data_IF_888864232294
#
_entry.id   IF_888864232294
#
_cell.length_a   1.000
_cell.length_b   1.000
_cell.length_c   1.000
_cell.angle_alpha   90.00
_cell.angle_beta   90.00
_cell.angle_gamma   90.00
#
_symmetry.space_group_name_H-M   'P 1'
#
loop_
_entity.id
_entity.type
_entity.pdbx_description
1 polymer ?
#
# COMPACT_ATOMS: atom_id res chain seq x y z
N UNK A 1 26.79 -8.01 -11.02
CA UNK A 1 26.32 -7.01 -9.92
C UNK A 1 25.62 -8.19 -8.93
N UNK A 2 25.45 -8.53 -7.77
CA UNK A 2 24.69 -9.11 -6.82
C UNK A 2 23.45 -8.81 -7.28
N UNK A 3 22.18 -9.72 -7.15
CA UNK A 3 20.55 -9.44 -8.01
C UNK A 3 20.25 -9.23 -6.20
N UNK A 4 19.28 -8.13 -6.00
CA UNK A 4 19.07 -7.39 -4.59
C UNK A 4 17.96 -8.04 -4.23
N UNK A 5 17.15 -8.08 -2.69
CA UNK A 5 16.11 -8.60 -2.53
C UNK A 5 14.91 -8.29 -3.64
N UNK A 6 13.84 -9.30 -3.71
CA UNK A 6 12.66 -9.33 -4.14
C UNK A 6 11.59 -8.84 -3.03
N UNK A 7 10.70 -7.70 -3.12
CA UNK A 7 9.32 -8.04 -2.63
C UNK A 7 8.47 -7.52 -3.34
N UNK A 8 7.12 -7.68 -3.00
CA UNK A 8 5.60 -7.35 -3.72
C UNK A 8 5.12 -6.17 -3.18
N UNK A 9 4.68 -5.57 -3.97
CA UNK A 9 3.60 -4.59 -3.83
C UNK A 9 1.95 -5.53 -4.11
N UNK A 10 1.31 -5.18 -3.48
CA UNK A 10 0.07 -5.85 -3.79
C UNK A 10 -1.22 -4.84 -3.81
N UNK A 11 -1.69 -4.44 -4.94
CA UNK A 11 -3.11 -3.78 -5.40
C UNK A 11 -4.29 -4.27 -4.87
N UNK A 12 -4.57 -5.17 -4.30
CA UNK A 12 -5.68 -6.54 -4.90
C UNK A 12 -6.70 -5.97 -6.01
N UNK A 13 -5.89 -5.86 -7.03
CA UNK A 13 -6.64 -5.91 -8.42
C UNK A 13 -7.76 -6.26 -8.74
N UNK A 14 -9.10 -6.02 -8.61
CA UNK A 14 -10.48 -6.26 -8.93
C UNK A 14 -10.32 -7.09 -10.56
N UNK A 15 -10.39 -8.69 -10.54
CA UNK A 15 -10.47 -8.76 -11.91
C UNK A 15 -12.49 -8.71 -13.03
N UNK A 16 -12.62 -8.71 -13.79
CA UNK A 16 -13.72 -8.43 -14.34
C UNK A 16 -14.69 -9.74 -14.04
N UNK A 17 -16.18 -9.66 -14.02
CA UNK A 17 -16.73 -10.74 -13.24
C UNK A 17 -16.22 -11.50 -11.94
N UNK A 18 -15.29 -10.60 -10.78
CA UNK A 18 -14.96 -11.01 -9.93
C UNK A 18 -15.63 -10.22 -8.57
N UNK A 19 -15.14 -10.70 -7.53
CA UNK A 19 -15.46 -9.33 -6.22
C UNK A 19 -14.34 -9.35 -5.53
N UNK A 20 -14.89 -8.13 -5.11
CA UNK A 20 -13.48 -7.93 -3.53
C UNK A 20 -12.90 -8.69 -2.64
N UNK A 21 -14.37 -9.57 -2.04
CA UNK A 21 -13.70 -10.66 -1.25
C UNK A 21 -13.08 -12.10 -1.87
N UNK A 22 -13.27 -12.10 -2.93
CA UNK A 22 -12.38 -13.04 -3.49
C UNK A 22 -10.95 -12.46 -3.79
N UNK A 23 -11.06 -11.54 -4.24
CA UNK A 23 -9.86 -10.63 -4.79
C UNK A 23 -8.66 -10.35 -3.35
N UNK A 24 -9.34 -10.49 -2.14
CA UNK A 24 -8.91 -9.97 -0.74
C UNK A 24 -8.47 -11.65 -0.35
N UNK A 25 -9.00 -12.71 -0.41
CA UNK A 25 -8.24 -14.00 -0.47
C UNK A 25 -7.38 -14.29 -1.52
N UNK A 26 -7.58 -14.09 -2.68
CA UNK A 26 -6.61 -14.20 -3.21
C UNK A 26 -5.01 -13.79 -3.06
N UNK A 27 -5.39 -12.20 -2.52
CA UNK A 27 -4.20 -11.83 -2.31
C UNK A 27 -3.73 -12.18 -0.73
N UNK A 28 -4.26 -12.72 0.19
CA UNK A 28 -3.48 -13.15 1.45
C UNK A 28 -3.07 -14.46 0.62
N UNK A 29 -3.55 -15.92 -0.18
CA UNK A 29 -3.10 -16.64 -0.76
C UNK A 29 -1.49 -16.38 -1.31
N UNK A 30 -1.79 -15.06 -2.18
CA UNK A 30 -0.09 -15.15 -3.00
C UNK A 30 0.52 -14.51 -1.89
N UNK A 31 0.21 -14.00 -0.59
CA UNK A 31 1.30 -13.69 -0.04
C UNK A 31 1.78 -15.13 0.90
N UNK A 32 0.85 -16.27 1.24
CA UNK A 32 1.88 -17.19 2.07
C UNK A 32 2.59 -17.92 0.67
N UNK A 33 2.10 -17.53 -0.75
CA UNK A 33 3.07 -18.26 -1.56
C UNK A 33 4.54 -17.56 -1.65
N UNK A 34 4.14 -16.12 -1.25
CA UNK A 34 5.77 -15.55 -1.71
C UNK A 34 6.37 -15.72 -0.26
N UNK A 35 5.74 -15.49 1.05
CA UNK A 35 6.67 -16.07 1.99
C UNK A 35 7.87 -17.79 1.70
N UNK A 36 6.66 -18.25 0.76
CA UNK A 36 7.24 -19.78 0.68
C UNK A 36 8.47 -19.78 -0.49
N UNK A 37 8.56 -18.74 -1.47
CA UNK A 37 9.48 -18.29 -2.32
C UNK A 37 10.38 -17.85 -1.86
N UNK A 38 10.72 -17.14 -0.35
CA UNK A 38 11.73 -16.22 -0.03
C UNK A 38 11.83 -14.75 -0.65
N UNK A 39 10.47 -14.26 -0.99
CA UNK A 39 10.57 -13.05 -1.00
C UNK A 39 10.71 -12.34 0.23
N UNK A 40 11.57 -11.05 0.18
CA UNK A 40 11.83 -10.29 1.67
C UNK A 40 10.27 -9.40 2.02
N UNK A 41 9.61 -8.89 1.22
CA UNK A 41 8.15 -7.82 1.74
C UNK A 41 6.78 -8.36 0.93
N UNK A 42 5.88 -8.18 1.35
CA UNK A 42 4.63 -8.05 1.36
C UNK A 42 3.62 -6.90 1.64
N UNK A 43 3.56 -5.85 0.96
CA UNK A 43 2.59 -4.83 1.34
C UNK A 43 1.68 -4.38 0.50
N UNK A 44 0.37 -3.91 1.21
CA UNK A 44 -0.38 -3.35 0.26
C UNK A 44 -0.54 -1.96 0.09
N UNK A 45 -0.78 -1.62 -1.13
CA UNK A 45 -1.11 -0.28 -1.40
C UNK A 45 -2.72 0.41 -1.15
N UNK A 46 -2.65 1.56 -0.64
CA UNK A 46 -4.53 2.48 -0.12
C UNK A 46 -4.76 2.51 -1.32
N UNK A 47 -6.23 2.35 -1.78
CA UNK A 47 -6.78 3.10 -2.98
C UNK A 47 -8.31 3.24 -1.83
N UNK A 48 -9.11 4.30 -2.25
CA UNK A 48 -10.60 4.08 -1.91
C UNK A 48 -11.02 4.29 -3.08
N UNK A 49 -12.87 4.02 -3.30
CA UNK A 49 -13.45 4.43 -4.12
C UNK A 49 -12.99 3.98 -5.45
N UNK A 50 -12.85 3.08 -5.77
CA UNK A 50 -11.81 2.61 -7.15
C UNK A 50 -12.55 1.34 -7.28
N UNK A 51 -13.25 1.16 -8.25
CA UNK A 51 -13.75 -0.34 -8.27
C UNK A 51 -13.21 -1.79 -8.77
N UNK A 52 -12.17 -1.21 -9.40
CA UNK A 52 -10.58 -2.40 -9.90
C UNK A 52 -9.76 -2.47 -8.70
N UNK A 53 -9.58 -2.57 -7.74
CA UNK A 53 -8.98 -2.48 -6.48
C UNK A 53 -9.65 -2.50 -5.18
N UNK A 54 -9.08 -3.38 -4.53
CA UNK A 54 -9.61 -4.17 -3.52
C UNK A 54 -8.81 -3.72 -2.35
N UNK A 55 -7.70 -3.22 -1.85
CA UNK A 55 -6.75 -2.64 -1.26
C UNK A 55 -7.23 -1.46 -0.86
N UNK A 56 -8.17 -1.13 0.36
CA UNK A 56 -8.45 0.02 1.04
C UNK A 56 -7.99 0.66 2.57
N UNK A 57 -7.45 -0.55 3.02
CA UNK A 57 -7.40 -0.59 4.81
C UNK A 57 -6.32 -1.83 4.53
N UNK A 58 -4.85 -1.25 4.16
CA UNK A 58 -3.50 -1.82 3.98
C UNK A 58 -3.01 -2.37 5.51
N UNK A 59 -3.10 -1.87 6.54
CA UNK A 59 -2.80 -1.96 7.52
C UNK A 59 -3.33 -3.66 8.41
N UNK A 60 -4.76 -3.16 8.10
CA UNK A 60 -6.04 -4.67 8.07
C UNK A 60 -5.25 -5.92 7.33
N UNK A 61 -5.10 -5.63 6.34
CA UNK A 61 -4.09 -6.74 5.20
C UNK A 61 -2.60 -7.33 5.69
N UNK A 62 -2.34 -6.25 6.15
CA UNK A 62 -1.53 -6.57 6.51
C UNK A 62 -0.93 -7.49 7.94
N UNK A 63 -2.01 -7.28 8.82
CA UNK A 63 -2.22 -7.94 10.11
C UNK A 63 -2.87 -9.82 9.93
N UNK A 64 -3.75 -9.44 8.83
CA UNK A 64 -3.97 -10.91 8.39
C UNK A 64 -2.68 -11.54 7.74
N UNK A 65 -2.46 -10.83 6.76
CA UNK A 65 -1.05 -12.17 6.12
C UNK A 65 -0.01 -12.24 7.01
N UNK A 66 0.55 -11.16 8.02
CA UNK A 66 1.25 -11.20 9.55
C UNK A 66 1.30 -12.68 10.12
N UNK A 67 0.21 -13.03 10.39
CA UNK A 67 -0.80 -14.00 10.68
C UNK A 67 -1.10 -15.21 10.17
N UNK A 68 -0.32 -15.38 9.04
CA UNK A 68 -0.19 -16.32 7.86
C UNK A 68 0.75 -16.38 7.40
N UNK A 69 1.89 -16.06 7.61
CA UNK A 69 3.46 -16.16 6.58
C UNK A 69 4.08 -16.05 8.33
N UNK A 70 5.51 -16.96 8.14
CA UNK A 70 6.49 -16.35 9.15
C UNK A 70 7.71 -15.96 8.66
N UNK A 71 8.25 -15.67 7.62
CA UNK A 71 8.90 -15.13 7.19
C UNK A 71 9.04 -13.50 6.81
N UNK A 72 8.18 -13.28 5.96
CA UNK A 72 7.70 -12.32 5.24
C UNK A 72 7.99 -10.84 6.03
N UNK A 73 8.58 -9.92 6.08
CA UNK A 73 8.16 -8.63 6.01
C UNK A 73 6.31 -8.07 5.67
N UNK A 74 5.58 -7.42 6.43
CA UNK A 74 4.27 -6.92 6.23
C UNK A 74 4.24 -5.61 6.40
N UNK A 75 3.22 -4.98 4.99
CA UNK A 75 2.84 -3.94 6.03
C UNK A 75 2.57 -2.95 4.49
N UNK A 76 2.55 -1.53 4.74
CA UNK A 76 2.01 -0.44 3.75
C UNK A 76 2.60 -0.14 2.62
N UNK A 77 2.43 0.08 1.26
CA UNK A 77 3.07 0.56 0.11
C UNK A 77 2.01 1.62 -0.46
N UNK A 78 1.21 2.68 0.21
CA UNK A 78 1.46 3.48 1.53
C UNK A 78 0.07 3.24 1.90
N UNK A 79 0.16 3.88 3.34
CA UNK A 79 -0.72 4.65 3.93
C UNK A 79 -1.01 5.92 3.72
N UNK A 80 -1.82 6.09 3.00
CA UNK A 80 -2.24 8.04 2.55
C UNK A 80 -2.15 8.90 3.88
N UNK A 81 -1.46 9.86 4.31
CA UNK A 81 -1.67 10.79 5.47
C UNK A 81 -2.65 11.86 4.94
N UNK A 82 -3.57 11.77 3.79
CA UNK A 82 -4.39 12.74 3.83
C UNK A 82 -5.57 12.09 4.49
N UNK A 83 -5.68 10.60 4.67
CA UNK A 83 -7.10 10.01 5.02
C UNK A 83 -6.62 9.44 6.16
N UNK A 84 -4.98 9.17 7.21
CA UNK A 84 -5.27 8.52 8.61
C UNK A 84 -4.06 9.41 9.01
N UNK A 85 -4.24 9.80 10.40
CA UNK A 85 -3.16 10.79 10.79
C UNK A 85 -1.91 9.58 11.55
N UNK A 86 -0.52 10.25 11.10
CA UNK A 86 0.43 9.80 11.27
C UNK A 86 0.07 8.78 12.97
N UNK A 87 -0.08 9.30 13.60
CA UNK A 87 -0.63 8.68 15.43
C UNK A 87 -0.90 7.41 14.95
N UNK A 88 -2.30 7.52 14.13
CA UNK A 88 -3.01 6.36 13.94
C UNK A 88 -2.37 5.33 12.91
N UNK A 89 -1.75 5.25 12.00
CA UNK A 89 -1.14 4.69 11.17
C UNK A 89 0.29 3.63 11.93
N UNK A 90 0.94 4.72 12.74
CA UNK A 90 1.69 4.25 14.00
C UNK A 90 1.32 3.37 14.63
N UNK A 91 0.19 3.74 15.06
CA UNK A 91 -0.74 2.89 16.64
C UNK A 91 -0.81 1.56 15.61
N UNK A 92 -1.55 1.34 14.51
CA UNK A 92 -2.15 0.41 13.84
C UNK A 92 -1.07 -0.64 13.46
N UNK A 93 -0.22 -0.28 13.08
CA UNK A 93 1.19 -0.96 12.21
C UNK A 93 2.26 -1.38 13.51
N UNK A 94 2.12 -0.36 14.63
CA UNK A 94 2.88 -1.07 16.04
C UNK A 94 2.16 -2.21 16.38
N UNK A 95 0.81 -1.68 16.49
CA UNK A 95 0.35 -3.37 17.21
C UNK A 95 0.14 -4.69 16.72
N UNK A 96 0.46 -4.48 15.47
CA UNK A 96 0.90 -5.73 14.33
C UNK A 96 2.72 -5.89 14.89
N UNK A 97 3.19 -5.43 14.74
CA UNK A 97 4.77 -5.27 14.99
C UNK A 97 4.75 -6.37 16.81
N UNK A 98 4.01 -5.40 17.38
CA UNK A 98 4.04 -6.22 18.94
C UNK A 98 3.58 -7.64 18.84
N UNK A 99 3.47 -8.09 17.87
CA UNK A 99 2.44 -9.62 17.73
C UNK A 99 3.05 -10.71 16.76
N UNK A 100 4.15 -9.57 16.07
CA UNK A 100 5.22 -10.00 15.06
C UNK A 100 5.70 -9.05 14.52
N UNK A 101 7.27 -9.39 15.93
CA UNK A 101 8.12 -8.38 15.73
C UNK A 101 9.45 -8.71 14.89
N UNK A 102 10.11 -8.04 14.39
CA UNK A 102 10.64 -8.02 13.43
C UNK A 102 10.17 -7.80 12.02
N UNK A 103 9.22 -7.99 12.08
CA UNK A 103 8.25 -8.51 10.69
C UNK A 103 7.38 -7.14 9.89
N UNK A 104 7.03 -5.95 10.49
CA UNK A 104 6.71 -4.84 9.76
C UNK A 104 6.78 -3.59 9.84
N UNK A 105 6.42 -3.24 8.87
CA UNK A 105 6.96 -1.99 7.95
C UNK A 105 5.44 -0.86 7.68
N UNK A 106 5.78 0.25 7.97
CA UNK A 106 4.83 1.43 7.90
C UNK A 106 5.29 2.33 6.46
N UNK A 107 4.71 1.83 5.24
CA UNK A 107 5.37 2.73 4.57
C UNK A 107 3.90 4.05 4.23
N UNK A 108 4.72 4.91 4.30
CA UNK A 108 3.90 6.26 4.51
C UNK A 108 3.58 7.16 2.93
N UNK A 109 2.90 7.69 2.14
CA UNK A 109 2.90 8.41 1.05
C UNK A 109 1.56 9.18 0.91
N UNK A 110 2.06 10.63 0.26
CA UNK A 110 1.39 11.91 0.36
C UNK A 110 0.21 11.30 -1.04
N UNK A 111 -0.68 11.58 -0.72
CA UNK A 111 -2.25 11.80 -1.82
C UNK A 111 -2.09 12.98 -2.49
N UNK A 112 -2.04 12.69 -3.40
CA UNK A 112 -1.97 14.51 -4.07
C UNK A 112 -4.05 14.45 -3.87
N UNK A 113 -3.79 16.25 -3.44
CA UNK A 113 -4.83 16.60 -3.21
C UNK A 113 -5.29 17.67 -4.13
N UNK A 114 -6.21 17.94 -5.36
CA UNK A 114 -6.44 18.98 -5.74
C UNK A 114 -6.68 20.13 -4.99
N UNK A 115 -6.19 21.22 -5.03
CA UNK A 115 -6.32 22.00 -4.00
C UNK A 115 -8.18 22.62 -4.15
N UNK A 116 -8.40 23.19 -3.00
CA UNK A 116 -10.59 23.22 -3.13
C UNK A 116 -10.23 24.56 -3.43
N UNK A 117 -11.79 25.03 -3.99
CA UNK A 117 -11.95 26.26 -4.13
C UNK A 117 -11.72 27.73 -3.02
N UNK A 118 -12.35 27.08 -1.79
CA UNK A 118 -11.82 28.18 -0.64
C UNK A 118 -10.51 28.45 -0.20
N UNK A 119 -9.58 27.33 -0.75
CA UNK A 119 -8.00 27.76 -0.58
C UNK A 119 -6.98 28.51 -1.35
N UNK A 120 -8.13 28.55 -2.63
CA UNK A 120 -7.74 29.76 -3.41
C UNK A 120 -8.34 31.19 -2.82
N UNK A 121 -8.75 31.77 -1.88
CA UNK A 121 -9.25 33.01 -2.04
C UNK A 121 -9.04 33.08 -0.23
N UNK A 122 -7.81 34.11 -0.32
CA UNK A 122 -7.45 34.90 1.00
C UNK A 122 -8.60 36.30 0.73
N UNK A 123 -9.98 36.54 1.88
CA UNK A 123 -10.42 37.59 2.36
C UNK A 123 -10.11 38.52 1.10
N UNK A 124 -11.26 38.43 -0.35
CA UNK A 124 -11.22 39.63 -0.81
C UNK A 124 -12.25 40.52 -0.47
N UNK A 125 -12.36 41.03 1.14
CA UNK A 125 -12.68 42.37 1.44
C UNK A 125 -11.59 42.52 2.87
N UNK A 126 -11.52 43.84 2.39
CA UNK A 126 -10.75 45.06 2.87
C UNK A 126 -9.17 44.87 2.79
N UNK A 127 -8.64 45.25 1.17
CA UNK A 127 -7.22 46.28 1.10
C UNK A 127 -6.68 46.44 -0.36
N UNK A 128 -7.09 47.24 -0.64
CA UNK A 128 -5.98 48.63 -1.50
C UNK A 128 -5.49 47.64 -2.94
N UNK A 129 -5.41 48.31 -3.81
CA UNK A 129 -4.43 48.24 -4.76
C UNK A 129 -3.17 48.15 -4.89
N UNK A 130 -2.59 46.85 -4.83
CA UNK A 130 -0.97 46.94 -5.03
C UNK A 130 -0.57 45.54 -4.31
N UNK A 131 -0.64 44.11 -5.81
CA UNK A 131 0.13 42.81 -5.41
C UNK A 131 -0.08 42.23 -6.27
N UNK A 132 0.34 42.42 -7.33
CA UNK A 132 0.37 41.01 -8.34
C UNK A 132 0.74 39.32 -7.46
N UNK A 133 -1.08 38.10 -7.64
CA UNK A 133 -0.46 37.34 -7.24
C UNK A 133 0.31 36.44 -7.21
N UNK A 134 1.86 35.95 -6.28
CA UNK A 134 2.78 35.37 -7.32
C UNK A 134 2.44 34.15 -8.29
N UNK A 135 2.92 34.60 -9.66
CA UNK A 135 2.70 33.44 -10.68
C UNK A 135 3.02 32.30 -10.20
N UNK A 136 2.02 31.29 -10.51
CA UNK A 136 2.34 29.85 -10.62
C UNK A 136 3.46 29.17 -11.10
N UNK A 137 4.76 29.29 -10.27
CA UNK A 137 5.94 28.35 -11.55
C UNK A 137 5.41 27.55 -12.55
N UNK A 138 5.92 27.81 -13.56
CA UNK A 138 5.77 27.23 -15.06
C UNK A 138 6.15 26.18 -15.04
N UNK A 139 5.06 25.40 -15.06
CA UNK A 139 5.85 23.95 -14.99
C UNK A 139 7.00 23.61 -16.35
N UNK A 140 8.12 23.06 -15.67
CA UNK A 140 9.15 22.64 -16.66
C UNK A 140 8.92 22.16 -17.73
N UNK A 141 9.05 22.27 -18.93
CA UNK A 141 8.45 21.23 -20.10
C UNK A 141 9.35 19.41 -19.37
N UNK A 142 8.31 18.82 -20.28
CA UNK A 142 8.34 17.38 -20.11
C UNK A 142 9.75 16.77 -20.70
N UNK A 143 10.76 16.19 -19.71
CA UNK A 143 11.38 15.71 -20.47
C UNK A 143 11.48 14.57 -21.53
N UNK A 144 12.10 14.59 -22.71
CA UNK A 144 12.24 13.41 -23.71
C UNK A 144 12.26 12.29 -23.49
N UNK A 145 11.44 11.31 -23.95
CA UNK A 145 11.96 9.55 -23.55
C UNK A 145 12.95 9.76 -24.16
N UNK A 146 14.07 9.11 -23.18
CA UNK A 146 15.18 7.94 -23.12
C UNK A 146 15.77 6.76 -22.82
N UNK A 147 16.28 6.14 -23.14
CA UNK A 147 17.09 4.99 -23.17
C UNK A 147 18.09 4.96 -22.07
N UNK A 148 18.50 4.58 -21.03
CA UNK A 148 19.82 4.97 -20.22
C UNK A 148 19.71 3.17 -19.98
N UNK A 149 21.04 2.62 -20.26
CA UNK A 149 21.49 1.57 -19.92
C UNK A 149 20.98 -0.03 -19.82
N UNK A 150 20.15 0.60 -20.76
CA UNK A 150 18.50 -0.40 -21.06
C UNK A 150 17.82 -0.47 -19.82
N UNK A 151 17.99 0.69 -19.63
CA UNK A 151 16.36 1.07 -18.84
C UNK A 151 15.63 2.04 -19.41
N UNK A 152 14.17 2.12 -19.96
CA UNK A 152 13.76 3.10 -20.50
C UNK A 152 13.18 4.06 -19.28
N UNK A 153 13.45 5.61 -19.73
CA UNK A 153 12.55 6.57 -18.88
C UNK A 153 11.95 7.46 -19.94
N UNK A 154 10.30 7.16 -20.02
CA UNK A 154 9.53 7.83 -21.07
C UNK A 154 9.52 9.53 -20.55
N UNK A 155 8.78 10.15 -21.70
CA UNK A 155 8.30 11.54 -21.53
C UNK A 155 7.07 11.49 -20.60
N UNK A 156 6.99 12.45 -19.53
CA UNK A 156 6.13 12.49 -18.78
C UNK A 156 4.59 12.02 -19.61
N UNK A 157 3.54 11.84 -19.38
CA UNK A 157 2.31 11.80 -20.05
C UNK A 157 1.47 12.97 -19.86
N UNK A 158 0.78 13.17 -21.11
CA UNK A 158 0.14 14.65 -21.26
C UNK A 158 -1.05 14.70 -20.41
N UNK A 159 -0.84 14.77 -19.20
CA UNK A 159 -2.07 14.38 -18.02
C UNK A 159 -2.31 15.86 -18.23
N UNK A 160 -3.53 16.48 -18.55
CA UNK A 160 -3.77 18.12 -18.11
C UNK A 160 -5.06 17.82 -16.63
N UNK A 161 -4.46 18.38 -15.53
CA UNK A 161 -4.51 18.18 -14.09
C UNK A 161 -5.07 19.63 -13.88
N UNK A 162 -5.85 19.93 -15.52
CA UNK A 162 -6.86 21.58 -15.27
C UNK A 162 -8.03 20.91 -15.73
N UNK A 163 -8.03 19.63 -16.02
CA UNK A 163 -9.60 18.83 -16.52
C UNK A 163 -10.27 19.07 -15.15
N UNK A 164 -11.51 19.79 -15.54
CA UNK A 164 -12.98 19.76 -14.66
C UNK A 164 -13.38 18.39 -14.32
N UNK A 165 -13.53 17.55 -14.59
CA UNK A 165 -14.25 16.61 -14.26
C UNK A 165 -13.34 15.43 -13.76
N UNK A 166 -11.85 15.47 -14.10
CA UNK A 166 -10.70 14.58 -12.99
C UNK A 166 -10.55 15.25 -11.81
N UNK A 167 -10.74 16.45 -11.85
CA UNK A 167 -10.68 17.44 -10.50
C UNK A 167 -12.16 17.23 -9.66
N UNK A 168 -13.11 16.95 -10.50
CA UNK A 168 -14.33 16.71 -9.70
C UNK A 168 -14.26 15.65 -9.00
N UNK A 169 -14.29 14.59 -9.78
CA UNK A 169 -13.93 13.04 -9.46
C UNK A 169 -13.31 13.55 -8.04
N UNK A 170 -11.98 13.81 -8.09
CA UNK A 170 -11.05 13.62 -6.53
C UNK A 170 -11.31 14.23 -5.48
N UNK A 171 -11.99 15.34 -5.73
CA UNK A 171 -13.13 16.37 -4.96
C UNK A 171 -13.87 15.34 -4.30
N UNK A 172 -14.77 14.59 -5.29
CA UNK A 172 -15.95 13.91 -4.46
C UNK A 172 -15.48 12.58 -3.99
N UNK A 173 -14.24 11.99 -3.91
CA UNK A 173 -13.93 10.66 -3.24
C UNK A 173 -13.31 11.40 -1.69
N UNK A 174 -12.82 12.78 -2.07
CA UNK A 174 -12.19 13.04 -0.78
C UNK A 174 -13.47 13.42 0.07
N UNK A 175 -14.62 14.09 -0.42
CA UNK A 175 -15.99 14.21 0.52
C UNK A 175 -16.62 13.04 0.85
N UNK A 176 -16.33 11.64 -0.01
CA UNK A 176 -17.09 10.46 0.69
C UNK A 176 -16.22 9.68 1.61
N UNK A 177 -14.66 9.42 1.45
CA UNK A 177 -13.50 9.21 2.46
C UNK A 177 -13.51 10.07 3.78
N UNK A 178 -14.09 11.41 3.88
CA UNK A 178 -13.66 12.09 4.63
C UNK A 178 -12.54 12.79 4.93
N UNK A 179 -11.73 13.04 3.94
CA UNK A 179 -10.42 13.46 4.25
C UNK A 179 -10.36 14.43 4.58
N UNK A 180 -10.73 15.15 5.30
CA UNK A 180 -10.90 16.56 5.86
C UNK A 180 -9.57 17.23 6.52
N UNK A 181 -8.75 16.38 6.86
CA UNK A 181 -7.49 16.85 7.57
C UNK A 181 -6.82 17.48 6.36
N UNK A 182 -6.37 18.75 6.81
CA UNK A 182 -5.07 19.78 6.40
C UNK A 182 -4.22 19.06 6.84
N UNK A 183 -2.80 18.48 5.68
CA UNK A 183 -2.12 17.67 6.53
C UNK A 183 -1.10 18.79 6.84
N UNK A 184 0.16 18.69 8.24
CA UNK A 184 0.78 19.50 8.32
C UNK A 184 2.00 19.22 7.35
N UNK A 185 3.09 19.97 7.09
CA UNK A 185 4.41 20.19 6.20
C UNK A 185 4.75 18.76 6.40
N UNK A 186 5.29 17.64 5.88
CA UNK A 186 5.41 16.07 5.47
C UNK A 186 6.33 15.82 6.30
N UNK A 187 7.59 16.98 6.78
CA UNK A 187 8.22 16.50 7.64
C UNK A 187 7.82 16.59 8.93
N UNK A 188 6.90 17.11 9.54
CA UNK A 188 6.23 17.07 10.38
C UNK A 188 5.25 15.99 11.03
N UNK A 189 4.81 15.62 9.90
CA UNK A 189 4.17 14.40 10.03
C UNK A 189 4.85 12.73 10.44
N UNK A 190 6.66 13.16 9.60
CA UNK A 190 7.15 11.63 10.01
C UNK A 190 7.84 11.87 11.05
N UNK A 191 8.05 13.06 12.01
CA UNK A 191 8.60 13.07 13.23
C UNK A 191 7.57 13.13 14.25
N UNK A 192 6.35 13.20 13.60
CA UNK A 192 5.56 12.69 14.79
C UNK A 192 5.56 11.17 14.85
N UNK A 193 5.88 10.32 14.36
CA UNK A 193 5.78 9.15 14.05
C UNK A 193 7.23 8.61 14.99
N UNK A 194 8.42 9.27 14.46
CA UNK A 194 9.84 9.04 14.80
C UNK A 194 9.81 9.34 16.59
N UNK A 195 9.16 10.51 16.82
CA UNK A 195 9.34 10.55 18.25
C UNK A 195 8.52 9.99 18.87
N UNK A 196 7.11 9.22 18.88
CA UNK A 196 6.54 8.47 19.05
C UNK A 196 7.20 7.32 19.44
N UNK A 197 7.93 7.25 18.26
CA UNK A 197 8.67 5.38 18.51
C UNK A 197 10.21 5.97 19.74
N UNK A 198 10.57 6.53 19.84
CA UNK A 198 11.38 7.35 20.77
C UNK A 198 10.75 7.90 21.81
N UNK A 199 9.56 7.96 22.20
CA UNK A 199 8.99 8.30 23.68
C UNK A 199 9.29 10.07 23.74
N UNK A 200 9.80 10.59 22.61
CA UNK A 200 10.29 12.04 22.94
C UNK A 200 9.07 13.16 22.54
N UNK A 201 8.59 13.24 21.76
CA UNK A 201 7.21 13.43 21.10
C UNK A 201 6.43 14.24 21.97
N UNK A 202 6.00 15.66 21.80
CA UNK A 202 5.41 16.72 22.13
C UNK A 202 4.85 17.52 20.96
N UNK A 203 3.81 17.67 21.61
CA UNK A 203 2.77 18.62 20.87
C UNK A 203 3.48 20.06 20.81
N UNK A 204 2.22 21.00 19.96
CA UNK A 204 2.69 22.39 19.58
C UNK A 204 3.25 22.92 21.29
N UNK A 205 2.30 22.59 22.21
CA UNK A 205 1.86 23.59 23.56
C UNK A 205 3.32 22.82 24.12
N UNK A 206 4.02 22.23 24.10
CA UNK A 206 4.88 21.70 24.60
C UNK A 206 4.07 20.40 25.63
N UNK A 207 3.50 20.05 25.13
CA UNK A 207 2.66 18.66 26.13
C UNK A 207 3.14 17.46 25.55
N UNK A 208 3.99 16.20 26.30
CA UNK A 208 4.60 15.32 25.89
C UNK A 208 3.32 14.27 26.23
N UNK A 209 2.86 13.58 24.53
CA UNK A 209 2.52 12.69 24.72
C UNK A 209 3.36 11.15 24.15
N UNK A 210 2.69 10.18 24.68
CA UNK A 210 3.25 8.81 24.69
C UNK A 210 1.83 7.64 23.87
N UNK A 211 2.29 7.13 23.18
CA UNK A 211 1.36 5.46 22.60
C UNK A 211 2.46 4.29 23.20
N UNK A 212 1.58 3.88 23.89
CA UNK A 212 2.04 2.69 24.39
C UNK A 212 2.32 1.47 23.23
N UNK A 213 1.67 1.19 22.38
CA UNK A 213 2.24 0.37 21.29
C UNK A 213 3.08 0.38 20.43
N UNK A 214 3.33 2.44 20.18
CA UNK A 214 4.47 3.23 19.86
C UNK A 214 5.65 2.95 19.91
N UNK A 215 5.68 3.33 20.95
CA UNK A 215 6.97 3.72 21.85
C UNK A 215 7.79 2.46 22.38
N UNK A 216 8.79 2.42 21.49
CA UNK A 216 10.62 1.14 21.34
C UNK A 216 9.85 0.41 20.46
N UNK A 217 8.43 0.55 19.71
CA UNK A 217 8.60 -0.48 18.81
C UNK A 217 9.34 -0.87 17.66
N UNK A 218 9.62 -2.26 16.62
CA UNK A 218 10.53 -2.16 15.68
C UNK A 218 9.97 -2.73 14.36
N UNK A 219 8.79 -1.64 14.14
CA UNK A 219 8.02 -1.53 13.02
C UNK A 219 8.49 -0.33 12.60
N UNK A 220 9.47 -0.69 11.17
CA UNK A 220 10.18 -0.07 10.14
C UNK A 220 9.55 1.58 9.27
N UNK A 221 9.67 2.76 9.54
CA UNK A 221 9.16 3.79 9.41
C UNK A 221 9.68 3.74 7.02
N UNK A 222 8.89 4.19 6.67
CA UNK A 222 9.06 3.73 5.04
C UNK A 222 8.74 4.94 4.41
N UNK A 223 9.28 5.62 3.51
CA UNK A 223 8.76 7.09 2.73
C UNK A 223 8.59 6.78 0.86
N UNK A 224 7.27 6.64 0.50
CA UNK A 224 7.06 6.29 -0.48
C UNK A 224 7.02 7.93 -1.55
N UNK A 225 7.41 8.04 -3.01
CA UNK A 225 7.77 9.06 -3.94
C UNK A 225 7.36 8.71 -4.98
N UNK A 226 6.90 10.10 -5.63
CA UNK A 226 6.61 9.96 -7.23
C UNK A 226 7.67 10.61 -7.83
N UNK A 227 8.08 11.82 -7.17
CA UNK A 227 9.08 13.14 -7.87
C UNK A 227 10.10 13.27 -7.04
N UNK A 228 11.40 14.06 -7.10
CA UNK A 228 12.61 14.42 -6.81
C UNK A 228 12.29 15.68 -6.11
N UNK A 229 10.53 15.56 -5.35
CA UNK A 229 10.40 17.06 -4.65
C UNK A 229 10.36 16.61 -3.11
N UNK A 230 9.45 17.40 -2.24
CA UNK A 230 9.50 17.39 -0.86
C UNK A 230 9.44 15.68 -0.08
N UNK A 231 8.82 14.32 -0.50
CA UNK A 231 8.82 12.96 0.05
C UNK A 231 10.20 13.37 0.08
N UNK A 232 11.17 12.66 -1.17
CA UNK A 232 12.25 12.20 -1.25
C UNK A 232 12.75 13.16 -0.41
N UNK A 233 13.17 14.60 -0.86
CA UNK A 233 13.92 15.41 0.35
C UNK A 233 13.89 14.85 1.73
N UNK A 234 12.55 14.89 2.22
CA UNK A 234 12.56 14.86 3.48
C UNK A 234 12.75 13.74 4.07
N UNK A 235 12.45 12.30 3.28
CA UNK A 235 13.03 11.13 3.41
C UNK A 235 14.83 10.77 3.82
N UNK A 236 15.61 11.84 2.72
CA UNK A 236 16.99 11.64 2.60
C UNK A 236 17.40 12.48 3.74
N UNK A 237 16.75 13.92 4.45
CA UNK A 237 17.02 14.51 5.68
C UNK A 237 16.77 13.80 7.23
N UNK A 238 16.13 13.32 7.14
CA UNK A 238 15.65 12.06 8.00
C UNK A 238 16.44 10.62 8.17
N UNK A 239 16.99 10.31 6.91
CA UNK A 239 17.92 9.49 6.86
C UNK A 239 16.92 8.25 6.73
N UNK A 240 15.82 7.91 6.35
CA UNK A 240 15.13 7.10 6.49
C UNK A 240 15.25 6.63 5.02
N UNK A 241 14.52 4.98 4.97
CA UNK A 241 14.79 4.11 3.89
C UNK A 241 13.93 5.04 3.00
N UNK A 242 14.37 5.28 1.08
CA UNK A 242 12.92 5.44 0.30
C UNK A 242 12.59 4.54 -0.54
N UNK A 243 11.26 4.56 -1.15
CA UNK A 243 10.68 3.92 -1.91
C UNK A 243 10.12 4.59 -2.95
N UNK A 244 10.67 4.54 -4.24
CA UNK A 244 10.57 5.13 -5.49
C UNK A 244 9.88 4.43 -6.53
N UNK A 245 8.58 5.39 -7.32
CA UNK A 245 7.80 4.23 -8.03
C UNK A 245 8.15 4.59 -9.42
N UNK A 246 8.95 3.60 -10.22
CA UNK A 246 8.90 3.36 -11.75
C UNK A 246 7.91 2.76 -11.95
N UNK A 247 7.18 1.97 -11.36
CA UNK A 247 5.90 1.57 -11.66
C UNK A 247 5.10 2.50 -12.81
N UNK A 248 4.44 3.47 -11.19
CA UNK A 248 3.45 4.30 -11.49
C UNK A 248 3.84 5.78 -12.16
N UNK A 249 5.09 6.39 -11.63
CA UNK A 249 5.57 7.57 -12.23
C UNK A 249 7.29 7.22 -12.69
N UNK A 250 7.13 6.71 -13.84
CA UNK A 250 8.64 6.35 -14.65
C UNK A 250 9.21 7.10 -15.16
N UNK A 251 9.08 8.32 -15.41
CA UNK A 251 9.59 9.34 -16.31
C UNK A 251 10.30 10.41 -14.80
N UNK A 252 10.15 9.98 -13.87
CA UNK A 252 10.75 10.99 -12.95
C UNK A 252 11.65 10.06 -11.62
N UNK A 253 12.05 8.58 -12.00
CA UNK A 253 12.75 7.43 -11.25
C UNK A 253 14.16 8.21 -10.73
N UNK A 254 15.00 8.61 -12.23
CA UNK A 254 16.12 9.06 -11.94
C UNK A 254 16.26 10.03 -11.09
N UNK A 255 15.66 11.16 -11.11
CA UNK A 255 15.32 12.58 -10.08
C UNK A 255 15.47 12.08 -8.87
N UNK A 256 13.99 11.46 -8.78
CA UNK A 256 13.49 11.02 -7.31
C UNK A 256 14.36 10.19 -6.96
N UNK A 257 15.48 9.62 -7.33
CA UNK A 257 16.65 8.65 -6.72
C UNK A 257 17.72 9.64 -6.07
N UNK A 258 17.89 10.40 -7.10
CA UNK A 258 19.10 11.63 -7.06
C UNK A 258 19.02 12.44 -5.81
N UNK A 259 17.47 13.15 -5.41
CA UNK A 259 17.34 13.89 -4.64
C UNK A 259 17.25 13.48 -3.59
N UNK A 260 16.88 12.38 -3.16
CA UNK A 260 16.79 11.46 -2.23
C UNK A 260 18.30 10.78 -1.37
N UNK A 261 19.23 11.02 -2.37
CA UNK A 261 20.11 10.92 -2.21
C UNK A 261 21.10 11.68 -2.00
N UNK A 262 21.17 12.83 -2.43
CA UNK A 262 21.82 14.08 -2.56
C UNK A 262 21.33 14.56 -0.74
N UNK A 263 19.82 14.07 -0.70
CA UNK A 263 19.38 15.21 0.58
C UNK A 263 19.73 14.44 1.57
N UNK A 264 20.58 13.19 1.86
CA UNK A 264 20.63 12.09 2.72
C UNK A 264 21.71 12.79 3.88
N UNK A 265 20.87 12.35 4.95
CA UNK A 265 21.77 12.83 6.19
C UNK A 265 21.81 11.56 6.64
N UNK A 266 22.95 10.63 7.49
CA UNK A 266 22.75 9.37 8.43
C UNK A 266 21.50 10.25 9.91
N UNK A 267 20.53 9.07 10.22
CA UNK A 267 19.66 9.61 11.08
C UNK A 267 19.24 8.36 11.67
N UNK A 268 18.02 7.96 10.89
CA UNK A 268 17.40 6.45 11.16
C UNK A 268 18.47 5.12 10.81
N UNK A 269 18.92 5.50 9.32
CA UNK A 269 19.74 4.93 8.45
C UNK A 269 21.02 5.28 8.86
N UNK A 270 22.34 4.31 8.89
CA UNK A 270 23.55 4.77 8.48
C UNK A 270 24.00 5.35 6.71
N UNK A 271 23.56 3.96 5.80
CA UNK A 271 23.37 4.74 4.86
C UNK A 271 22.06 4.65 4.24
N UNK A 272 22.38 5.01 3.10
CA UNK A 272 20.75 5.57 1.82
C UNK A 272 20.34 4.24 2.00
N UNK A 273 18.86 4.13 1.58
CA UNK A 273 18.00 2.76 1.17
C UNK A 273 17.73 3.10 0.51
N UNK A 274 17.57 2.41 -1.10
CA UNK A 274 16.73 2.66 -2.10
C UNK A 274 15.83 1.59 -2.73
N UNK A 275 14.64 1.59 -2.61
CA UNK A 275 13.67 0.38 -3.07
C UNK A 275 13.18 0.90 -4.22
N UNK A 276 12.99 0.25 -5.58
CA UNK A 276 12.40 0.81 -6.64
C UNK A 276 11.39 0.22 -7.35
N UNK A 277 10.02 0.62 -7.38
CA UNK A 277 8.96 -0.74 -7.53
C UNK A 277 8.88 -0.38 -9.05
N UNK A 278 8.70 -1.51 -9.31
CA UNK A 278 8.15 -2.02 -11.09
C UNK A 278 6.73 -2.79 -11.33
N UNK A 279 6.29 -2.19 -12.21
CA UNK A 279 5.33 -3.34 -12.67
C UNK A 279 5.76 -4.42 -13.70
N UNK A 280 5.36 -5.94 -13.10
CA UNK A 280 6.37 -6.93 -13.77
C UNK A 280 5.00 -8.05 -14.73
N UNK A 281 5.30 -9.00 -15.49
CA UNK A 281 4.27 -9.58 -15.83
C UNK A 281 4.89 -10.99 -16.39
N UNK A 282 5.47 -12.45 -15.47
CA UNK A 282 6.08 -13.23 -15.68
C UNK A 282 4.80 -14.08 -16.57
N UNK A 283 5.44 -14.83 -17.74
CA UNK A 283 4.74 -15.95 -18.17
C UNK A 283 5.88 -17.09 -18.74
N UNK A 284 5.56 -18.15 -19.06
CA UNK A 284 6.48 -18.97 -19.78
C UNK A 284 7.11 -18.34 -20.61
N UNK A 285 6.55 -18.23 -21.50
CA UNK A 285 6.72 -17.38 -23.05
C UNK A 285 6.23 -16.32 -23.32
N UNK A 286 6.86 -15.17 -23.83
CA UNK A 286 6.92 -13.70 -23.90
C UNK A 286 5.57 -13.47 -24.60
N UNK A 287 4.64 -14.38 -25.52
CA UNK A 287 3.42 -14.07 -26.13
C UNK A 287 2.02 -14.64 -25.02
N UNK A 288 2.70 -15.72 -24.12
CA UNK A 288 1.14 -15.81 -22.88
C UNK A 288 1.32 -14.63 -22.29
N UNK A 289 2.73 -13.94 -22.14
CA UNK A 289 2.67 -12.97 -20.92
C UNK A 289 2.02 -11.45 -21.64
N UNK A 290 2.17 -11.28 -22.94
CA UNK A 290 2.02 -10.51 -23.45
C UNK A 290 0.86 -10.38 -23.75
N UNK A 291 -0.31 -11.63 -24.20
CA UNK A 291 -1.98 -11.65 -23.60
C UNK A 291 -2.22 -11.77 -22.26
N UNK A 292 -1.56 -12.53 -21.48
CA UNK A 292 -2.28 -11.71 -20.10
C UNK A 292 -1.95 -10.53 -19.73
N UNK A 293 -0.96 -9.62 -20.40
CA UNK A 293 -0.74 -8.15 -20.16
C UNK A 293 -1.60 -7.16 -21.19
N UNK A 294 -2.30 -7.84 -21.97
CA UNK A 294 -2.95 -7.02 -22.78
C UNK A 294 -4.01 -6.07 -22.15
N UNK A 295 -4.66 -5.84 -21.27
CA UNK A 295 -5.84 -5.21 -20.42
C UNK A 295 -5.15 -4.04 -19.91
N UNK A 296 -3.85 -3.90 -19.85
CA UNK A 296 -3.42 -3.08 -18.58
C UNK A 296 -3.21 -1.84 -19.18
N UNK A 297 -3.04 -1.46 -20.89
CA UNK A 297 -3.10 -0.37 -21.24
C UNK A 297 -4.71 0.32 -20.98
N UNK A 298 -5.69 -0.45 -21.31
CA UNK A 298 -6.60 -0.22 -20.83
C UNK A 298 -7.18 0.60 -19.32
N UNK A 299 -7.34 -0.41 -18.31
CA UNK A 299 -6.78 -0.07 -17.12
C UNK A 299 -6.26 1.18 -16.53
N UNK A 300 -5.15 1.48 -16.74
CA UNK A 300 -4.42 2.85 -16.75
C UNK A 300 -4.87 3.84 -17.28
N UNK A 301 -5.44 3.54 -18.88
CA UNK A 301 -6.77 4.55 -19.42
C UNK A 301 -7.72 4.74 -18.08
N UNK A 302 -7.90 3.79 -17.75
CA UNK A 302 -9.30 4.47 -17.05
C UNK A 302 -9.09 5.24 -15.72
N UNK A 303 -7.73 4.50 -15.34
CA UNK A 303 -7.04 5.76 -13.91
C UNK A 303 -7.16 7.38 -14.36
N UNK A 304 -6.34 7.42 -15.28
CA UNK A 304 -6.24 8.75 -15.49
C UNK A 304 -7.56 9.48 -16.31
N UNK A 305 -8.35 8.58 -16.66
CA UNK A 305 -9.61 9.66 -17.49
C UNK A 305 -11.15 9.14 -17.10
N UNK A 306 -11.14 7.75 -16.67
CA UNK A 306 -12.39 7.39 -16.40
C UNK A 306 -13.05 8.03 -14.61
N UNK A 307 -14.54 8.25 -14.80
CA UNK A 307 -14.90 8.83 -13.03
C UNK A 307 -14.72 8.01 -12.55
N UNK A 308 -14.68 6.96 -12.18
CA UNK A 308 -14.25 5.49 -11.18
C UNK A 308 -13.20 5.41 -10.96
N UNK A 309 -12.12 5.95 -11.57
CA UNK A 309 -10.76 5.44 -10.85
C UNK A 309 -10.28 4.08 -11.89
N UNK A 310 -9.47 3.47 -11.18
CA UNK A 310 -9.34 1.90 -11.81
C UNK A 310 -10.74 0.81 -11.89
N UNK A 311 -10.94 0.84 -13.27
CA UNK A 311 -12.26 -0.30 -13.36
C UNK A 311 -11.74 -1.93 -13.30
N UNK A 312 -12.59 -2.50 -12.52
CA UNK A 312 -12.20 -4.10 -13.05
C UNK A 312 -11.44 -4.24 -14.03
N UNK A 313 -10.30 -5.21 -13.79
CA UNK A 313 -9.00 -5.02 -14.77
C UNK A 313 -9.99 -6.21 -15.77
N UNK A 314 -10.33 -5.89 -17.17
CA UNK A 314 -11.09 -6.36 -18.00
C UNK A 314 -10.27 -7.77 -18.35
N UNK A 315 -10.80 -8.95 -19.62
CA UNK A 315 -10.28 -10.08 -19.81
C UNK A 315 -9.59 -9.63 -21.18
N UNK A 316 -8.75 -10.20 -21.02
CA UNK A 316 -7.90 -10.10 -22.77
C UNK A 316 -8.11 -10.03 -23.54
N UNK A 317 -9.44 -10.99 -23.91
CA UNK A 317 -9.79 -11.16 -25.41
C UNK A 317 -11.00 -9.57 -25.25
N UNK A 318 -11.77 -9.14 -24.67
CA UNK A 318 -12.15 -7.88 -24.62
C UNK A 318 -11.31 -6.92 -24.72
N UNK A 319 -10.21 -6.57 -23.91
CA UNK A 319 -8.89 -5.57 -24.13
C UNK A 319 -8.06 -5.99 -25.50
N UNK A 320 -8.06 -6.61 -26.39
CA UNK A 320 -7.73 -7.16 -27.40
C UNK A 320 -8.71 -6.83 -28.80
N UNK A 321 -10.08 -7.05 -28.24
CA UNK A 321 -10.69 -6.33 -29.42
C UNK A 321 -11.00 -4.91 -29.64
N UNK A 322 -10.21 -3.77 -28.16
CA UNK A 322 -10.96 -2.46 -28.15
C UNK A 322 -9.67 -1.82 -29.05
N UNK A 323 -10.42 -0.93 -29.68
CA UNK A 323 -10.38 0.54 -30.67
C UNK A 323 -9.47 1.31 -29.58
N UNK A 324 -8.56 1.78 -30.48
CA UNK A 324 -7.54 2.72 -29.56
C UNK A 324 -7.25 4.08 -30.64
N UNK A 325 -7.96 5.09 -30.29
CA UNK A 325 -7.10 6.60 -30.59
C UNK A 325 -5.53 6.91 -30.52
N UNK A 326 -4.89 7.67 -31.10
CA UNK A 326 -3.77 7.78 -30.82
C UNK A 326 -3.90 8.99 -29.66
N UNK A 327 -4.51 9.74 -29.15
CA UNK A 327 -4.89 10.60 -28.12
C UNK A 327 -4.74 9.24 -26.57
N UNK A 328 -5.82 8.64 -26.79
CA UNK A 328 -5.25 7.42 -25.66
C UNK A 328 -3.86 6.43 -25.54
N UNK A 329 -3.24 6.15 -26.90
CA UNK A 329 -2.37 5.39 -26.48
C UNK A 329 -1.41 6.90 -26.02
N UNK A 330 -1.28 7.82 -26.49
CA UNK A 330 -0.11 8.69 -25.62
C UNK A 330 -0.60 8.52 -24.25
N UNK A 331 -2.11 8.65 -23.95
CA UNK A 331 -2.08 8.70 -22.33
C UNK A 331 -1.65 7.92 -21.89
N UNK A 332 -0.89 6.16 -22.18
CA UNK A 332 -1.00 5.35 -21.86
C UNK A 332 0.53 4.75 -21.73
N UNK A 333 1.56 5.67 -22.84
CA UNK A 333 2.37 5.06 -23.50
C UNK A 333 3.69 4.91 -22.55
N UNK A 334 3.74 6.19 -21.20
CA UNK A 334 4.85 5.54 -20.04
C UNK A 334 4.36 4.68 -19.59
N UNK A 335 3.42 4.24 -18.66
CA UNK A 335 3.21 3.16 -17.95
C UNK A 335 3.42 1.47 -18.67
N UNK A 336 2.45 1.55 -20.25
CA UNK A 336 2.73 0.59 -21.00
C UNK A 336 4.21 -0.09 -21.51
N UNK A 337 5.25 1.12 -21.78
CA UNK A 337 6.35 1.50 -22.26
C UNK A 337 7.45 0.62 -21.51
N UNK A 338 7.35 0.95 -20.09
CA UNK A 338 8.17 1.13 -18.68
C UNK A 338 7.55 -0.48 -18.08
N UNK A 339 6.20 -1.05 -18.00
CA UNK A 339 5.85 -2.90 -17.56
C UNK A 339 6.98 -3.93 -18.25
N UNK A 340 7.41 -4.55 -17.11
CA UNK A 340 8.57 -5.53 -17.89
C UNK A 340 7.52 -7.23 -17.69
N UNK A 341 6.71 -6.98 -19.28
CA UNK A 341 6.21 -8.00 -19.44
C UNK A 341 7.26 -9.23 -20.48
N UNK A 342 7.13 -10.41 -20.08
CA UNK A 342 7.75 -11.77 -20.73
C UNK A 342 7.99 -12.72 -20.01
N UNK A 343 8.97 -12.99 -20.94
CA UNK A 343 9.70 -14.63 -20.31
C UNK A 343 10.51 -14.20 -19.30
N UNK A 344 10.99 -14.93 -18.31
CA UNK A 344 11.69 -14.83 -16.93
C UNK A 344 13.03 -14.65 -17.21
N UNK A 345 13.62 -15.02 -18.34
CA UNK A 345 14.99 -14.66 -18.69
C UNK A 345 14.77 -12.78 -18.98
N UNK A 346 14.00 -12.12 -20.05
CA UNK A 346 13.73 -11.31 -20.34
C UNK A 346 13.39 -10.41 -19.21
N UNK A 347 12.82 -10.32 -18.64
CA UNK A 347 12.13 -9.71 -17.06
C UNK A 347 12.87 -9.53 -16.09
N UNK A 348 13.96 -10.89 -16.02
CA UNK A 348 15.54 -10.71 -15.61
C UNK A 348 16.00 -9.52 -15.52
N UNK A 349 16.25 -9.84 -17.44
CA UNK A 349 17.35 -8.50 -17.76
C UNK A 349 16.88 -7.29 -17.37
N UNK A 350 15.60 -7.10 -17.62
CA UNK A 350 15.00 -5.48 -17.69
C UNK A 350 15.21 -5.38 -15.63
N UNK A 351 14.91 -6.15 -14.94
CA UNK A 351 14.62 -5.76 -13.47
C UNK A 351 16.63 -5.47 -13.06
N UNK A 352 17.49 -6.42 -13.96
CA UNK A 352 18.60 -6.03 -13.66
C UNK A 352 19.47 -4.68 -14.21
N UNK A 353 18.66 -4.13 -15.58
CA UNK A 353 18.94 -2.76 -15.93
C UNK A 353 18.34 -1.96 -14.62
N UNK A 354 17.25 -1.96 -14.54
CA UNK A 354 16.60 -1.01 -13.48
C UNK A 354 17.39 -0.95 -12.33
N UNK A 355 18.43 -1.97 -11.23
CA UNK A 355 18.81 -1.89 -10.43
C UNK A 355 19.93 -1.49 -10.43
N UNK A 356 20.98 -1.33 -11.62
CA UNK A 356 21.95 -0.63 -12.13
C UNK A 356 21.90 0.48 -12.32
N UNK A 357 20.32 0.91 -13.15
CA UNK A 357 20.54 2.35 -13.44
C UNK A 357 20.28 3.45 -12.35
N UNK A 358 19.27 2.99 -11.29
CA UNK A 358 18.85 3.20 -10.17
C UNK A 358 19.88 3.17 -8.92
N UNK A 359 20.64 2.02 -9.05
CA UNK A 359 21.23 1.42 -7.80
C UNK A 359 20.38 1.29 -6.60
N UNK A 360 19.06 0.92 -7.02
CA UNK A 360 18.48 0.01 -6.51
C UNK A 360 19.27 -0.97 -5.05
N UNK A 361 18.68 -1.00 -4.10
CA UNK A 361 18.98 -1.65 -2.94
C UNK A 361 18.10 -3.15 -2.82
N UNK A 362 16.71 -2.50 -3.12
CA UNK A 362 15.83 -3.36 -3.15
C UNK A 362 14.66 -3.56 -4.37
N UNK A 363 14.00 -4.34 -4.88
CA UNK A 363 12.92 -3.78 -6.01
C UNK A 363 11.48 -4.54 -5.75
N UNK A 364 11.04 -3.98 -5.76
CA UNK A 364 9.09 -3.96 -5.29
C UNK A 364 8.80 -3.79 -6.29
N UNK A 365 8.04 -5.37 -6.48
CA UNK A 365 7.33 -6.09 -7.82
C UNK A 365 5.60 -5.60 -7.77
N UNK A 366 4.88 -5.00 -8.64
CA UNK A 366 3.63 -5.30 -8.46
C UNK A 366 2.84 -6.14 -10.27
N UNK A 367 2.35 -6.79 -10.19
CA UNK A 367 1.64 -7.80 -11.03
C UNK A 367 0.42 -7.40 -10.95
N UNK A 368 -0.17 -6.95 -12.07
CA UNK A 368 -1.66 -6.67 -12.56
C UNK A 368 -1.73 -7.83 -13.56
N UNK A 369 -2.81 -8.28 -13.45
CA UNK A 369 -3.54 -9.85 -14.52
C UNK A 369 -4.81 -9.92 -14.17
N UNK A 370 -5.64 -10.72 -15.15
CA UNK A 370 -6.57 -10.70 -15.27
C UNK A 370 -6.81 -11.89 -14.01
N UNK A 371 -6.17 -13.38 -14.49
CA UNK A 371 -6.39 -14.30 -13.56
C UNK A 371 -5.42 -14.18 -12.32
N UNK A 372 -6.08 -14.70 -11.29
CA UNK A 372 -5.46 -14.48 -9.84
C UNK A 372 -4.55 -15.61 -9.83
N UNK A 373 -4.53 -16.62 -10.50
CA UNK A 373 -3.28 -17.69 -11.15
C UNK A 373 -2.43 -17.43 -12.09
N UNK A 374 -2.83 -16.35 -12.89
CA UNK A 374 -1.34 -15.92 -13.57
C UNK A 374 -0.22 -14.78 -12.61
N UNK A 375 -1.15 -14.26 -11.75
CA UNK A 375 -0.11 -13.21 -10.43
C UNK A 375 0.41 -14.16 -9.74
N UNK A 376 0.20 -15.24 -9.01
CA UNK A 376 0.65 -16.57 -8.40
C UNK A 376 1.58 -16.65 -9.78
N UNK A 377 1.54 -17.27 -10.53
CA UNK A 377 2.71 -17.78 -11.26
C UNK A 377 3.39 -16.88 -12.00
N UNK A 378 3.11 -15.82 -12.62
CA UNK A 378 4.33 -14.90 -12.13
C UNK A 378 5.36 -14.66 -11.02
N UNK A 379 4.78 -15.01 -9.85
CA UNK A 379 5.84 -14.50 -8.48
C UNK A 379 6.78 -15.68 -8.76
N UNK A 380 6.03 -16.96 -8.72
CA UNK A 380 7.04 -18.27 -8.74
C UNK A 380 8.00 -18.45 -9.96
N UNK A 381 7.68 -17.81 -11.28
CA UNK A 381 8.63 -17.71 -12.30
C UNK A 381 9.78 -16.75 -12.05
N UNK A 382 9.37 -15.76 -11.40
CA UNK A 382 10.27 -14.21 -11.17
C UNK A 382 10.72 -14.91 -10.16
N UNK A 383 10.40 -15.24 -8.47
CA UNK A 383 11.62 -15.84 -7.48
C UNK A 383 12.19 -17.26 -8.35
N UNK A 384 12.06 -17.96 -9.17
CA UNK A 384 12.88 -18.96 -9.87
C UNK A 384 14.15 -18.30 -10.44
N UNK A 385 13.66 -17.55 -11.53
CA UNK A 385 14.99 -16.78 -12.35
C UNK A 385 15.31 -15.85 -11.82
N UNK A 386 14.99 -15.35 -10.84
CA UNK A 386 16.06 -14.21 -9.69
C UNK A 386 17.00 -15.16 -9.37
N UNK A 387 16.51 -15.74 -8.66
CA UNK A 387 16.92 -17.18 -8.19
C UNK A 387 16.99 -16.54 -6.27
N UNK A 388 15.76 -16.59 -6.13
CA UNK A 388 15.17 -16.69 -4.15
C UNK A 388 15.37 -17.99 -4.04
N UNK A 389 15.61 -18.15 -2.92
CA UNK A 389 16.31 -18.96 -1.64
C UNK A 389 14.70 -19.15 -0.97
N UNK A 390 13.81 -20.63 -0.83
CA UNK A 390 13.46 -20.67 -0.02
C UNK A 390 13.52 -20.62 1.58
N UNK A 391 13.20 -19.97 1.99
CA UNK A 391 13.49 -20.44 3.51
C UNK A 391 13.52 -21.12 4.20
N UNK A 392 14.78 -21.60 4.90
CA UNK A 392 14.63 -22.97 5.40
C UNK A 392 14.01 -22.71 5.90
N UNK A 393 13.29 -24.27 6.08
CA UNK A 393 12.34 -24.72 6.71
C UNK A 393 12.79 -25.40 8.70
N UNK A 394 12.18 -24.48 9.51
CA UNK A 394 12.88 -24.28 10.13
C UNK A 394 12.53 -25.96 11.24
N UNK A 395 13.54 -26.29 11.71
CA UNK A 395 13.69 -27.18 12.46
C UNK A 395 13.40 -27.67 13.41
N UNK A 396 11.82 -27.74 13.82
CA UNK A 396 11.02 -28.16 14.95
C UNK A 396 11.65 -28.84 15.74
N UNK A 397 12.50 -28.26 16.30
CA UNK A 397 13.25 -28.72 17.56
C UNK A 397 12.39 -28.43 19.00
N UNK A 398 11.56 -29.71 18.95
CA UNK A 398 10.88 -30.29 20.61
C UNK A 398 12.03 -30.82 20.80
N UNK A 399 12.57 -30.14 21.69
CA UNK A 399 14.11 -30.84 22.79
C UNK A 399 13.26 -30.86 23.73
N UNK A 400 12.87 -32.31 24.62
CA UNK A 400 12.18 -32.49 25.49
C UNK A 400 12.27 -31.90 26.96
N UNK A 401 10.97 -31.51 27.20
CA UNK A 401 10.47 -31.55 28.83
C UNK A 401 10.51 -32.80 29.34
N UNK A 402 10.82 -33.68 29.74
CA UNK A 402 10.02 -34.74 30.96
C UNK A 402 9.31 -34.15 31.52
N UNK A 403 7.97 -34.94 31.72
CA UNK A 403 7.34 -34.61 33.20
C UNK A 403 7.80 -34.58 33.96
N UNK A 404 7.91 -33.79 35.58
CA UNK A 404 8.33 -33.98 36.83
C UNK A 404 7.16 -34.69 37.09
N UNK A 405 7.56 -35.70 38.28
CA UNK A 405 6.38 -36.60 39.15
C UNK A 405 5.84 -35.66 40.51
N UNK A 406 4.31 -35.71 41.20
CA UNK A 406 4.18 -36.64 41.81
C UNK A 406 3.72 -35.29 43.28
N UNK A 407 2.60 -34.93 43.84
CA UNK A 407 1.89 -35.96 44.05
C UNK A 407 0.67 -35.09 44.86
N UNK A 408 -0.79 -36.02 44.74
CA UNK A 408 -1.96 -36.00 45.89
C UNK A 408 -2.56 -34.98 46.49
N UNK A 409 -4.08 -34.81 46.33
CA UNK A 409 -4.74 -36.28 46.51
C UNK A 409 -6.48 -35.30 46.82
N UNK A 410 -7.28 -36.38 46.26
CA UNK A 410 -8.47 -36.51 46.94
C UNK A 410 -9.36 -35.65 46.32
N UNK A 411 -10.79 -35.91 45.89
CA UNK A 411 -12.06 -36.60 46.41
C UNK A 411 -12.96 -36.75 44.90
N UNK A 412 -13.33 -37.99 45.09
CA UNK A 412 -14.28 -38.17 44.32
C UNK A 412 -15.81 -37.95 43.52
N UNK A 413 -16.80 -38.52 42.65
CA UNK A 413 -18.20 -38.67 42.06
C UNK A 413 -18.44 -37.67 41.30
N UNK A 414 -19.12 -38.03 40.13
CA UNK A 414 -19.31 -39.86 39.84
C UNK A 414 -20.39 -39.71 38.64
N UNK A 415 -20.36 -40.43 37.84
CA UNK A 415 -21.09 -41.09 36.32
C UNK A 415 -21.89 -40.20 35.92
N UNK A 416 -22.16 -39.95 34.56
CA UNK A 416 -22.30 -40.54 33.59
C UNK A 416 -23.75 -40.94 33.70
N UNK A 417 -24.26 -40.28 31.97
CA UNK A 417 -25.42 -40.76 30.99
C UNK A 417 -25.88 -40.34 30.01
N UNK A 418 -25.50 -39.82 29.09
CA UNK A 418 -25.98 -40.55 27.58
C UNK A 418 -27.48 -40.58 27.11
N UNK A 419 -27.94 -40.56 25.74
CA UNK A 419 -28.32 -40.70 24.87
C UNK A 419 -30.08 -40.57 24.74
N UNK A 420 -30.36 -40.06 23.73
CA UNK A 420 -31.88 -40.26 22.92
C UNK A 420 -32.41 -39.32 22.91
N UNK A 421 -32.34 -38.90 21.38
CA UNK A 421 -33.83 -38.91 20.35
C UNK A 421 -34.85 -38.64 20.65
N UNK A 422 -35.16 -37.78 19.38
CA UNK A 422 -36.34 -37.47 18.45
C UNK A 422 -36.72 -36.69 18.23
N UNK A 423 -37.23 -36.50 16.75
CA UNK A 423 -37.61 -35.61 15.62
C UNK A 423 -39.50 -35.50 16.18
N UNK A 424 -40.07 -34.81 15.80
CA UNK A 424 -40.18 -34.60 14.56
C UNK A 424 -41.43 -33.22 14.24
N UNK A 425 -41.40 -32.83 13.04
CA UNK A 425 -42.05 -31.42 12.34
C UNK A 425 -43.31 -30.92 13.49
N UNK A 426 -43.38 -29.49 13.10
CA UNK A 426 -44.48 -29.02 12.52
C UNK A 426 -44.15 -27.24 12.32
N UNK A 427 -44.86 -26.78 11.50
CA UNK A 427 -44.40 -25.25 10.84
C UNK A 427 -44.64 -23.98 12.13
N UNK A 428 -44.41 -22.53 11.96
CA UNK A 428 -44.48 -21.82 11.51
C UNK A 428 -43.89 -20.65 11.43
N UNK A 429 -44.45 -19.80 10.62
CA UNK A 429 -44.20 -18.32 10.00
C UNK A 429 -44.48 -16.98 11.46
N UNK A 430 -42.99 -16.83 11.68
CA UNK A 430 -43.24 -15.38 12.71
C UNK A 430 -42.13 -14.67 12.55
N UNK A 431 -42.20 -13.24 12.00
CA UNK A 431 -41.11 -12.32 11.77
C UNK A 431 -41.34 -11.60 13.82
N UNK A 432 -40.11 -11.22 14.32
CA UNK A 432 -39.79 -10.64 15.48
C UNK A 432 -39.00 -9.73 15.68
N UNK A 433 -38.55 -8.32 15.20
CA UNK A 433 -37.75 -7.68 15.71
C UNK A 433 -37.81 -7.28 17.75
N UNK A 434 -36.19 -6.87 17.69
CA UNK A 434 -35.93 -6.78 19.07
C UNK A 434 -36.04 -7.46 20.17
N UNK A 435 -34.08 -7.03 20.69
CA UNK A 435 -34.19 -7.04 22.43
C UNK A 435 -32.92 -6.34 22.17
N UNK A 436 -32.43 -5.52 23.07
CA UNK A 436 -32.92 -4.79 24.59
C UNK A 436 -32.65 -3.25 24.51
N UNK A 437 -33.83 -2.68 24.85
CA UNK A 437 -33.53 -1.53 25.77
C UNK A 437 -34.39 -1.80 27.41
N UNK A 438 -33.45 -1.24 28.21
CA UNK A 438 -33.51 -0.77 29.54
C UNK A 438 -34.01 -1.69 30.73
N UNK A 439 -33.17 -0.97 32.00
CA UNK A 439 -33.56 -0.51 33.20
C UNK A 439 -32.49 0.81 33.65
N UNK A 440 -33.80 1.89 34.06
CA UNK A 440 -33.12 2.74 34.75
C UNK A 440 -33.26 3.08 36.08
N UNK A 441 -32.51 3.96 36.55
CA UNK A 441 -33.03 4.93 37.95
C UNK A 441 -33.11 4.08 39.10
N UNK A 442 -32.83 5.16 40.36
CA UNK A 442 -32.57 6.58 41.31
C UNK A 442 -32.54 6.91 42.38
N UNK A 443 -31.76 8.00 42.23
CA UNK A 443 -32.16 8.88 43.90
C UNK A 443 -31.68 10.05 42.98
N UNK A 444 -32.10 11.50 43.00
CA UNK A 444 -33.12 12.62 43.71
C UNK A 444 -31.97 13.37 44.15
N UNK A 445 -32.55 14.89 44.17
CA UNK A 445 -31.45 15.80 45.12
C UNK A 445 -31.49 17.43 44.75
N UNK A 446 -32.96 17.71 44.41
CA UNK A 446 -33.02 19.61 44.06
C UNK A 446 -32.28 20.67 44.53
N UNK A 447 -32.21 21.63 43.81
CA UNK A 447 -32.11 23.21 44.15
C UNK A 447 -32.12 23.93 43.00
N UNK A 448 -33.36 24.98 42.83
CA UNK A 448 -33.13 26.15 42.22
C UNK A 448 -33.20 27.12 42.42
N UNK A 449 -32.66 28.21 41.47
CA UNK A 449 -33.18 29.50 41.25
C UNK A 449 -32.56 30.59 40.45
N UNK A 450 -33.89 30.86 39.73
CA UNK A 450 -34.01 32.47 38.90
C UNK A 450 -32.96 32.78 37.90
#
# INVERSE_FOLDING_TARGET
MSRVPLSILDLAPVSSGSTGAQTLRDSVALAERADALGYTRYWFAEHHLSAGVASSSPAVLAALVAGRTQHLRVGTGAVLLSTTSPLVAAEQLATVAALHPGRVDLGVGRAFTPPTKQAAAPDAAEASESAAAPARPARKPAAPARDVDGLHVPSAPPIDFTDSALRERLLGQQRVVSANRQPAPFRDELEVVLGLQAGTYTDADGVPHVSAPVEGTDAELWVLASSGGESAEVAGALGLPLVANYHVSPATILETVASYRAAFVPGVLDEPYVVVSADVLVAETEAQAELAGAPFAEWVLSIRTGLAGAIAYPRPEDALAREWTDAERALVLDRTATRFVGSPEQVVARLEALQRVTGADEILTTTIAFDPADRVRSAELLAQAWGLEAPAAAVAGAAGSEPSAAATSTDTGGAAAAHGTDEPAHAEDVSVSDAFGQVATHLVGSGAHS
#
